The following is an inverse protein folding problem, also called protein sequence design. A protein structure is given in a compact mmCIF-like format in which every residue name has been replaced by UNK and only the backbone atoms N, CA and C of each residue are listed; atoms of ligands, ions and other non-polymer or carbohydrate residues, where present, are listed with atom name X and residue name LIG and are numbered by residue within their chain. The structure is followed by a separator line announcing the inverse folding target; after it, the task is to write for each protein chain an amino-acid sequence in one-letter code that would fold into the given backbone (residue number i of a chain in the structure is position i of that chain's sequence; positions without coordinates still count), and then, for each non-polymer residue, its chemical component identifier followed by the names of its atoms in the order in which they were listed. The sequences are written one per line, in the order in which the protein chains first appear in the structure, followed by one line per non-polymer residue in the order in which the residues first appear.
data_IF_715202590368
#
_entry.id   IF_715202590368
#
_cell.length_a   1.000
_cell.length_b   1.000
_cell.length_c   1.000
_cell.angle_alpha   90.00
_cell.angle_beta   90.00
_cell.angle_gamma   90.00
#
_symmetry.space_group_name_H-M   'P 1'
#
loop_
_entity.id
_entity.type
_entity.pdbx_description
1 polymer ?
#
# COMPACT_ATOMS: atom_id res chain seq x y z
N UNK A 1 6.59 -32.35 53.05
CA UNK A 1 6.13 -32.24 51.10
C UNK A 1 5.38 -30.82 50.69
N UNK A 2 4.24 -30.63 52.15
CA UNK A 2 3.43 -29.41 51.82
C UNK A 2 4.21 -27.79 51.95
N UNK A 3 4.77 -27.79 52.57
CA UNK A 3 5.38 -26.40 52.98
C UNK A 3 6.56 -26.32 51.85
N UNK A 4 7.45 -27.24 51.28
CA UNK A 4 7.93 -26.96 50.05
C UNK A 4 7.61 -26.65 48.97
N UNK A 5 6.44 -26.86 48.57
CA UNK A 5 5.43 -27.00 47.06
C UNK A 5 5.06 -25.43 47.44
N UNK A 6 4.44 -24.53 48.62
CA UNK A 6 4.07 -23.50 48.66
C UNK A 6 5.68 -22.74 48.59
N UNK A 7 6.47 -22.72 49.40
CA UNK A 7 7.21 -22.01 48.34
C UNK A 7 8.16 -21.95 47.08
N UNK A 8 8.11 -22.89 46.68
CA UNK A 8 7.83 -23.19 44.91
C UNK A 8 7.08 -22.20 44.23
N UNK A 9 5.77 -22.59 45.04
CA UNK A 9 4.64 -21.39 43.79
C UNK A 9 4.75 -20.02 44.36
N UNK A 10 5.38 -19.78 45.79
CA UNK A 10 5.73 -18.15 46.16
C UNK A 10 6.96 -17.95 45.49
N UNK A 11 7.80 -18.80 45.11
CA UNK A 11 8.77 -18.56 43.91
C UNK A 11 8.70 -17.97 42.69
N UNK A 12 7.94 -18.86 41.94
CA UNK A 12 7.02 -18.58 40.18
C UNK A 12 6.58 -17.66 40.61
N UNK A 13 5.57 -16.80 41.27
CA UNK A 13 5.22 -15.95 41.51
C UNK A 13 6.25 -14.56 41.59
N UNK A 14 6.72 -14.45 42.45
CA UNK A 14 7.56 -13.86 42.64
C UNK A 14 8.44 -13.09 41.22
N UNK A 15 9.05 -14.59 40.92
CA UNK A 15 9.77 -13.96 39.37
C UNK A 15 9.04 -14.15 38.24
N UNK A 16 7.89 -14.56 38.26
CA UNK A 16 6.85 -13.87 37.26
C UNK A 16 6.65 -12.25 37.09
N UNK A 17 6.45 -11.90 38.42
CA UNK A 17 5.81 -10.37 38.77
C UNK A 17 7.07 -9.54 38.60
N UNK A 18 8.27 -9.83 39.00
CA UNK A 18 9.69 -9.68 38.73
C UNK A 18 9.90 -9.39 37.22
N UNK A 19 9.41 -10.23 36.21
CA UNK A 19 9.72 -10.68 34.91
C UNK A 19 8.43 -9.54 34.48
N UNK A 20 7.65 -9.81 34.36
CA UNK A 20 6.59 -8.81 33.80
C UNK A 20 6.63 -7.27 34.05
N UNK A 21 7.68 -6.96 35.61
CA UNK A 21 8.01 -5.15 35.94
C UNK A 21 9.24 -5.11 34.81
N UNK A 22 9.75 -6.25 34.27
CA UNK A 22 11.00 -5.74 33.87
C UNK A 22 10.81 -5.63 31.90
N UNK A 23 10.36 -6.45 31.50
CA UNK A 23 9.67 -6.67 30.58
C UNK A 23 9.85 -5.69 29.31
N UNK A 24 8.92 -4.77 29.76
CA UNK A 24 8.48 -3.26 29.32
C UNK A 24 9.67 -2.31 29.27
N UNK A 25 10.27 -1.94 30.14
CA UNK A 25 11.57 -1.31 29.99
C UNK A 25 13.06 -2.48 29.06
N UNK A 26 13.19 -3.41 29.11
CA UNK A 26 13.97 -4.25 28.35
C UNK A 26 13.48 -4.20 27.10
N UNK A 27 12.10 -4.34 26.73
CA UNK A 27 11.75 -3.96 25.32
C UNK A 27 11.88 -2.42 24.82
N UNK A 28 11.38 -1.43 25.61
CA UNK A 28 11.53 -0.44 24.83
C UNK A 28 13.38 0.17 25.11
N UNK A 29 14.27 -0.39 25.80
CA UNK A 29 16.13 -0.40 25.59
C UNK A 29 16.15 -1.23 23.76
N UNK A 30 15.35 -2.18 23.78
CA UNK A 30 15.77 -2.83 22.73
C UNK A 30 15.05 -2.03 21.40
N UNK A 31 13.75 -1.72 21.52
CA UNK A 31 13.64 -0.70 20.38
C UNK A 31 14.40 0.59 20.23
N UNK A 32 14.84 1.30 21.19
CA UNK A 32 15.74 2.34 21.22
C UNK A 32 16.92 2.19 20.28
N UNK A 33 17.54 1.20 20.78
CA UNK A 33 18.82 0.47 20.12
C UNK A 33 18.74 -0.13 18.63
N UNK A 34 17.79 -0.88 18.50
CA UNK A 34 17.75 -1.49 17.04
C UNK A 34 16.43 -0.64 16.28
N UNK A 35 15.56 0.32 16.49
CA UNK A 35 14.63 0.50 15.65
C UNK A 35 14.44 1.89 15.27
N UNK A 36 15.25 2.54 16.08
CA UNK A 36 15.31 3.84 15.61
C UNK A 36 15.91 4.32 14.63
N UNK A 37 15.59 5.04 13.86
CA UNK A 37 16.07 5.94 12.36
C UNK A 37 17.33 7.08 12.94
N UNK A 38 18.24 6.36 13.05
CA UNK A 38 19.37 7.42 12.82
C UNK A 38 20.53 7.17 11.94
N UNK A 39 21.51 8.18 11.75
CA UNK A 39 22.04 8.39 10.44
C UNK A 39 23.19 7.05 11.22
N UNK A 40 23.58 6.55 12.10
CA UNK A 40 24.88 5.95 12.64
C UNK A 40 24.87 4.58 12.62
N UNK A 41 22.94 4.07 13.02
CA UNK A 41 22.44 2.82 13.40
C UNK A 41 22.46 2.20 11.41
N UNK A 42 21.85 1.12 11.78
CA UNK A 42 21.89 -0.36 11.07
C UNK A 42 20.51 -0.17 9.90
N UNK A 43 19.45 0.34 11.65
CA UNK A 43 18.06 0.65 11.02
C UNK A 43 17.77 1.56 10.19
N UNK A 44 18.97 3.03 9.71
CA UNK A 44 18.67 3.82 9.02
C UNK A 44 18.94 3.24 7.35
N UNK A 45 20.09 2.55 7.50
CA UNK A 45 20.35 1.74 6.26
C UNK A 45 19.70 1.14 5.64
N UNK A 46 19.01 0.29 6.52
CA UNK A 46 17.59 -0.76 6.08
C UNK A 46 16.76 -0.09 5.32
N UNK A 47 16.27 1.24 6.33
CA UNK A 47 15.16 1.99 5.79
C UNK A 47 15.27 3.14 4.78
N UNK A 48 16.45 3.63 4.75
CA UNK A 48 17.00 4.30 3.95
C UNK A 48 17.25 3.37 2.20
N UNK A 49 17.78 2.32 2.20
CA UNK A 49 18.20 1.40 0.98
C UNK A 49 17.54 -0.40 1.53
N UNK A 50 16.16 -0.39 1.45
CA UNK A 50 15.74 -1.61 1.59
C UNK A 50 16.20 -2.77 0.96
N UNK A 51 16.89 -3.81 1.50
CA UNK A 51 17.72 -4.77 0.74
C UNK A 51 16.33 -5.52 0.25
N UNK A 52 15.58 -5.72 0.41
CA UNK A 52 14.46 -6.47 -0.04
C UNK A 52 13.76 -6.30 -0.92
N UNK A 53 13.36 -6.97 -2.04
CA UNK A 53 12.57 -6.82 -3.07
C UNK A 53 11.43 -7.38 -3.32
N UNK A 54 10.32 -6.34 -2.70
CA UNK A 54 9.04 -6.62 -3.05
C UNK A 54 8.41 -7.49 -4.13
N UNK A 55 7.52 -7.84 -4.28
CA UNK A 55 6.78 -8.45 -5.45
C UNK A 55 5.02 -7.97 -5.17
N UNK A 56 4.72 -7.47 -6.32
CA UNK A 56 3.09 -6.77 -6.24
C UNK A 56 2.67 -7.49 -7.41
N UNK A 57 1.74 -8.25 -6.85
CA UNK A 57 0.82 -8.72 -8.51
C UNK A 57 -0.45 -7.91 -8.31
N UNK A 58 -0.50 -7.44 -9.83
CA UNK A 58 -1.99 -7.15 -10.17
C UNK A 58 -2.84 -8.20 -10.82
N UNK A 59 -4.02 -8.27 -10.36
CA UNK A 59 -5.14 -8.93 -11.44
C UNK A 59 -6.31 -8.18 -11.36
N UNK A 60 -7.11 -8.25 -12.59
CA UNK A 60 -7.70 -7.11 -13.58
C UNK A 60 -8.82 -7.55 -13.81
N UNK A 61 -10.10 -7.30 -13.68
CA UNK A 61 -11.11 -7.78 -14.40
C UNK A 61 -11.28 -6.82 -15.67
N UNK A 62 -11.71 -7.99 -16.55
CA UNK A 62 -11.74 -7.57 -18.11
C UNK A 62 -12.84 -8.17 -18.22
N UNK A 63 -13.80 -6.89 -18.95
CA UNK A 63 -14.84 -6.45 -19.30
C UNK A 63 -15.21 -7.57 -20.48
N UNK A 64 -15.89 -8.16 -20.77
CA UNK A 64 -16.27 -9.47 -21.50
C UNK A 64 -17.39 -8.72 -22.46
N UNK A 65 -18.15 -7.79 -21.81
CA UNK A 65 -20.13 -7.59 -22.44
C UNK A 65 -19.97 -6.31 -22.56
N UNK A 66 -18.61 -6.02 -22.61
CA UNK A 66 -18.66 -3.84 -22.77
C UNK A 66 -19.65 -3.29 -23.73
N UNK A 67 -19.66 -3.66 -25.00
CA UNK A 67 -20.76 -3.31 -26.31
C UNK A 67 -22.22 -3.18 -25.46
N UNK A 68 -22.55 -3.96 -25.17
CA UNK A 68 -23.87 -4.80 -24.35
C UNK A 68 -24.15 -3.67 -23.11
N UNK A 69 -23.08 -3.46 -22.50
CA UNK A 69 -23.42 -3.04 -20.99
C UNK A 69 -23.79 -1.50 -21.39
N UNK A 70 -22.53 -0.80 -22.66
CA UNK A 70 -22.84 0.65 -23.00
C UNK A 70 -24.51 1.07 -23.91
N UNK A 71 -24.86 -0.16 -24.93
CA UNK A 71 -25.98 0.13 -25.41
C UNK A 71 -27.42 0.11 -24.83
N UNK A 72 -27.45 -1.08 -24.14
CA UNK A 72 -28.65 -1.86 -23.71
C UNK A 72 -28.67 -1.31 -22.15
N UNK A 73 -27.50 -1.53 -21.56
CA UNK A 73 -27.31 -1.14 -20.02
C UNK A 73 -27.65 -2.71 -19.47
N UNK A 74 -26.75 -3.61 -20.36
CA UNK A 74 -26.82 -5.08 -19.58
C UNK A 74 -25.94 -4.87 -18.26
N UNK A 75 -25.90 -6.09 -17.73
CA UNK A 75 -25.25 -6.41 -16.52
C UNK A 75 -24.39 -6.65 -17.16
N UNK A 76 -23.06 -5.67 -15.74
CA UNK A 76 -21.40 -6.62 -17.38
C UNK A 76 -20.87 -7.81 -16.46
N UNK A 77 -20.19 -8.08 -17.22
CA UNK A 77 -19.88 -9.61 -16.84
C UNK A 77 -18.20 -9.34 -17.18
N UNK A 78 -17.46 -9.96 -16.02
CA UNK A 78 -16.14 -9.78 -15.95
C UNK A 78 -15.06 -11.59 -15.79
N UNK A 79 -14.11 -11.22 -16.31
CA UNK A 79 -13.10 -12.60 -16.12
C UNK A 79 -11.98 -11.95 -16.21
N UNK A 80 -11.20 -12.75 -14.42
CA UNK A 80 -10.24 -11.88 -14.14
C UNK A 80 -9.09 -12.52 -15.13
N UNK A 81 -8.34 -11.22 -14.82
CA UNK A 81 -6.77 -11.52 -16.16
C UNK A 81 -5.66 -11.16 -15.17
N UNK A 82 -4.89 -11.97 -15.21
CA UNK A 82 -3.18 -11.55 -14.36
C UNK A 82 -3.17 -13.75 -13.85
N UNK A 83 -2.01 -13.08 -12.78
CA UNK A 83 -1.27 -11.72 -12.02
C UNK A 83 -0.31 -11.23 -13.33
N UNK A 84 -0.62 -9.84 -13.16
CA UNK A 84 0.79 -8.86 -13.61
C UNK A 84 1.72 -8.99 -12.56
N UNK A 85 3.08 -9.64 -12.61
CA UNK A 85 3.92 -8.92 -11.41
C UNK A 85 5.05 -8.51 -11.74
N UNK A 86 5.40 -7.34 -10.25
CA UNK A 86 6.29 -6.41 -10.48
C UNK A 86 6.92 -6.53 -8.96
N UNK A 87 8.54 -6.51 -9.31
CA UNK A 87 9.46 -6.08 -8.55
C UNK A 87 9.56 -4.97 -8.17
N UNK A 88 9.46 -4.41 -6.70
CA UNK A 88 8.99 -3.02 -6.41
C UNK A 88 10.60 -2.98 -5.69
N UNK A 89 10.94 -1.74 -6.02
CA UNK A 89 11.97 -1.40 -5.41
C UNK A 89 12.10 0.15 -4.85
N UNK A 90 11.67 0.10 -3.45
CA UNK A 90 11.81 1.29 -3.04
C UNK A 90 13.47 1.93 -2.45
N UNK A 91 13.51 3.50 -2.54
CA UNK A 91 14.97 4.26 -2.02
C UNK A 91 14.40 5.15 -1.41
N UNK A 92 14.59 5.99 -0.97
CA UNK A 92 14.54 7.01 0.05
C UNK A 92 15.61 8.38 -0.37
N UNK A 93 15.67 9.19 -0.74
CA UNK A 93 16.99 10.61 -1.46
C UNK A 93 16.79 11.48 -0.35
N UNK A 94 17.28 12.03 -0.33
CA UNK A 94 17.30 13.87 0.49
C UNK A 94 17.09 14.11 1.89
N UNK A 95 17.69 13.00 2.43
CA UNK A 95 17.12 12.46 4.11
C UNK A 95 17.86 13.95 4.58
N UNK A 96 16.44 14.80 5.47
CA UNK A 96 17.18 15.64 6.44
C UNK A 96 17.10 15.19 7.77
N UNK A 97 17.38 15.44 8.67
CA UNK A 97 16.80 15.15 10.37
C UNK A 97 16.78 16.55 10.79
N UNK A 98 15.87 16.70 11.34
CA UNK A 98 15.76 17.68 12.24
C UNK A 98 14.86 18.20 13.20
N UNK A 99 14.71 18.71 14.32
CA UNK A 99 14.69 18.78 15.73
C UNK A 99 15.12 17.72 16.72
N UNK A 100 15.66 17.96 16.45
CA UNK A 100 17.14 17.16 17.27
C UNK A 100 17.40 15.74 16.75
N UNK A 101 17.01 15.54 15.88
CA UNK A 101 16.80 13.96 14.86
C UNK A 101 15.46 13.16 15.50
N UNK A 102 14.68 14.25 15.82
CA UNK A 102 13.25 13.47 16.03
C UNK A 102 12.45 13.36 14.44
N UNK A 103 12.81 13.97 13.74
CA UNK A 103 11.99 14.01 12.54
C UNK A 103 13.11 14.14 11.91
N UNK A 104 12.07 13.47 10.50
CA UNK A 104 13.14 12.74 9.63
C UNK A 104 12.47 13.33 7.73
N UNK A 105 12.40 14.18 7.45
CA UNK A 105 12.36 14.63 6.24
C UNK A 105 12.94 13.46 4.62
N UNK A 106 12.45 13.65 3.72
CA UNK A 106 12.80 12.17 2.65
C UNK A 106 12.19 12.83 1.55
N UNK A 107 12.72 12.04 0.02
CA UNK A 107 11.76 11.76 -0.69
C UNK A 107 11.84 10.03 -1.10
N UNK A 108 10.77 10.07 -1.44
CA UNK A 108 10.59 8.23 -1.58
C UNK A 108 10.59 8.11 -2.93
N UNK A 109 11.29 7.73 -3.81
CA UNK A 109 11.09 6.82 -4.90
C UNK A 109 10.94 5.02 -5.07
N UNK A 110 9.78 5.03 -5.77
CA UNK A 110 9.25 3.50 -6.15
C UNK A 110 9.08 3.31 -7.46
N UNK A 111 10.26 1.83 -7.62
CA UNK A 111 10.68 1.84 -8.61
C UNK A 111 9.65 0.78 -8.88
N UNK A 112 8.93 0.12 -10.23
CA UNK A 112 8.11 -1.15 -10.54
C UNK A 112 8.89 -1.64 -11.93
N UNK A 113 9.46 -3.31 -11.95
CA UNK A 113 10.08 -3.39 -12.83
C UNK A 113 9.37 -4.98 -12.91
N UNK A 114 8.89 -5.03 -14.32
CA UNK A 114 7.97 -5.72 -14.43
C UNK A 114 8.60 -7.41 -14.62
N UNK A 115 8.08 -8.56 -14.31
CA UNK A 115 8.43 -10.08 -13.82
C UNK A 115 7.74 -10.82 -15.11
N UNK A 116 7.73 -11.10 -16.16
CA UNK A 116 7.54 -11.99 -17.34
C UNK A 116 7.22 -13.25 -16.49
N UNK A 117 8.44 -13.87 -15.98
CA UNK A 117 8.30 -15.08 -15.79
C UNK A 117 7.62 -15.10 -14.09
N UNK A 118 7.00 -14.21 -13.36
CA UNK A 118 6.13 -14.75 -12.57
C UNK A 118 4.41 -14.02 -12.92
N UNK A 119 5.08 -13.97 -14.35
CA UNK A 119 3.21 -12.90 -14.95
C UNK A 119 2.36 -14.25 -15.50
N UNK A 120 1.46 -13.86 -15.97
CA UNK A 120 0.63 -14.83 -17.07
C UNK A 120 0.61 -14.38 -18.20
N UNK A 121 0.62 -12.75 -18.58
CA UNK A 121 0.78 -11.91 -19.38
C UNK A 121 1.76 -10.91 -19.72
N UNK A 122 1.73 -10.60 -20.37
CA UNK A 122 2.48 -9.48 -20.90
C UNK A 122 2.23 -7.95 -20.49
N UNK A 123 2.65 -7.07 -20.84
CA UNK A 123 2.07 -5.38 -20.17
C UNK A 123 1.52 -4.92 -21.60
N UNK A 124 1.65 -5.45 -22.41
CA UNK A 124 0.51 -5.22 -23.71
C UNK A 124 -0.92 -5.82 -23.90
N UNK A 125 -0.63 -6.95 -22.99
CA UNK A 125 -2.23 -7.04 -23.16
C UNK A 125 -3.72 -6.05 -23.03
N UNK A 126 -4.95 -6.55 -23.66
CA UNK A 126 -5.83 -5.63 -23.64
C UNK A 126 -6.83 -5.60 -22.33
N UNK A 127 -7.02 -4.75 -21.74
CA UNK A 127 -8.29 -4.91 -20.78
C UNK A 127 -9.07 -3.75 -21.30
N UNK A 128 -10.62 -4.23 -20.65
CA UNK A 128 -11.67 -3.87 -21.12
C UNK A 128 -12.01 -3.79 -19.95
N UNK A 129 -12.37 -1.87 -19.47
CA UNK A 129 -12.83 -1.23 -18.16
C UNK A 129 -12.99 0.08 -18.08
N UNK A 130 -14.10 0.29 -17.48
CA UNK A 130 -14.44 1.76 -17.67
C UNK A 130 -13.33 2.49 -17.35
N UNK A 131 -13.93 4.03 -18.15
CA UNK A 131 -12.86 4.68 -18.20
C UNK A 131 -13.23 5.89 -17.38
N UNK A 132 -11.89 4.98 -16.19
CA UNK A 132 -11.82 6.42 -14.87
C UNK A 132 -11.86 7.78 -14.79
N UNK A 133 -10.36 8.06 -15.72
CA UNK A 133 -10.64 9.60 -15.95
C UNK A 133 -11.60 10.21 -16.22
N UNK A 134 -12.85 9.70 -16.97
CA UNK A 134 -14.14 9.95 -17.58
C UNK A 134 -15.00 10.43 -16.29
N UNK A 135 -14.79 9.00 -15.70
CA UNK A 135 -15.98 8.63 -14.70
C UNK A 135 -15.80 9.72 -13.44
N UNK A 136 -14.06 9.90 -12.99
CA UNK A 136 -13.25 11.75 -12.00
C UNK A 136 -13.89 12.10 -12.49
N UNK A 137 -13.93 13.07 -13.70
CA UNK A 137 -14.06 14.37 -14.30
C UNK A 137 -16.24 14.21 -13.82
N UNK A 138 -16.19 13.32 -14.52
CA UNK A 138 -17.72 13.91 -14.01
C UNK A 138 -18.24 13.54 -12.61
N UNK A 139 -17.74 12.97 -11.51
CA UNK A 139 -17.89 12.93 -10.23
C UNK A 139 -17.42 14.11 -9.70
N UNK A 140 -16.59 15.29 -10.18
CA UNK A 140 -15.61 16.12 -9.94
C UNK A 140 -17.17 17.33 -10.29
N UNK A 141 -17.37 17.10 -11.21
CA UNK A 141 -18.43 18.07 -12.13
C UNK A 141 -19.79 18.29 -11.70
N UNK A 142 -20.13 17.19 -11.16
CA UNK A 142 -21.43 16.61 -10.54
C UNK A 142 -22.21 17.94 -9.42
N UNK A 143 -20.84 18.09 -8.38
CA UNK A 143 -21.12 19.03 -7.70
C UNK A 143 -21.05 20.43 -8.21
N UNK A 144 -20.59 21.32 -9.38
CA UNK A 144 -20.67 22.20 -10.20
C UNK A 144 -21.86 23.07 -10.74
N UNK A 145 -21.83 24.57 -10.73
CA UNK A 145 -22.78 25.37 -11.14
C UNK A 145 -23.72 24.12 -12.62
N UNK A 146 -24.65 24.76 -12.60
CA UNK A 146 -25.43 23.74 -14.47
C UNK A 146 -24.79 24.31 -15.62
N UNK A 147 -24.58 25.86 -15.47
CA UNK A 147 -23.36 25.89 -16.50
C UNK A 147 -22.20 25.59 -16.80
N UNK A 148 -21.60 25.36 -16.03
CA UNK A 148 -20.42 24.47 -15.72
C UNK A 148 -20.54 23.00 -16.88
N UNK A 149 -21.80 22.12 -16.29
CA UNK A 149 -22.70 21.18 -16.03
C UNK A 149 -22.68 20.93 -17.36
N UNK A 150 -23.40 21.48 -18.09
CA UNK A 150 -24.01 21.97 -19.55
C UNK A 150 -22.39 21.78 -20.66
N UNK A 151 -21.75 22.79 -20.11
CA UNK A 151 -20.65 23.11 -21.21
C UNK A 151 -20.00 21.77 -21.17
N UNK A 152 -19.35 21.15 -20.11
CA UNK A 152 -18.52 20.08 -20.00
C UNK A 152 -19.47 19.27 -20.81
N UNK A 153 -20.74 18.76 -20.49
CA UNK A 153 -21.93 18.04 -21.42
C UNK A 153 -21.47 17.72 -22.87
N UNK A 154 -21.58 19.32 -23.57
CA UNK A 154 -21.33 19.38 -24.29
C UNK A 154 -20.14 18.80 -25.49
N UNK A 155 -18.68 19.24 -24.36
CA UNK A 155 -17.69 19.08 -24.44
C UNK A 155 -17.62 17.14 -24.68
N UNK A 156 -17.82 16.41 -24.06
CA UNK A 156 -18.16 15.20 -23.95
C UNK A 156 -18.56 14.30 -25.25
N UNK A 157 -20.11 15.12 -25.31
CA UNK A 157 -21.03 14.43 -26.57
C UNK A 157 -19.57 14.56 -27.90
N UNK A 158 -19.29 15.94 -27.82
CA UNK A 158 -18.28 16.00 -28.97
C UNK A 158 -17.11 15.37 -29.14
N UNK A 159 -16.88 14.35 -28.14
CA UNK A 159 -15.29 13.78 -28.19
C UNK A 159 -16.11 12.19 -28.04
N UNK A 160 -17.33 12.10 -28.28
CA UNK A 160 -18.00 10.62 -28.44
C UNK A 160 -17.47 9.93 -27.23
N UNK A 161 -17.59 10.28 -25.76
CA UNK A 161 -17.73 10.35 -24.68
C UNK A 161 -19.09 10.73 -23.96
N UNK A 162 -20.14 11.13 -24.72
CA UNK A 162 -21.38 11.40 -24.77
C UNK A 162 -22.12 10.25 -24.22
N UNK A 163 -23.19 10.17 -22.97
CA UNK A 163 -24.39 9.39 -22.63
C UNK A 163 -25.18 9.28 -24.37
#
# INVERSE_FOLDING_TARGET
MVISSFISSILVLALGIWAYLRLEPAMNSFAERQLIIEPSKFSFKMWKDMPVSMYQSFTFFNLTNWSQVKSLGQKPRFVEVGPYVYRTVWSKSDVNFLDDEKLVSFAEKKQWHFQAHLSRGYEDDLIWTINTPLMTALALIQNAPVITRNIVGVILDGLGEGA
#
